data_IF_765691757379
#
_entry.id   IF_765691757379
#
_cell.length_a   1.000
_cell.length_b   1.000
_cell.length_c   1.000
_cell.angle_alpha   90.00
_cell.angle_beta   90.00
_cell.angle_gamma   90.00
#
_symmetry.space_group_name_H-M   'P 1'
#
loop_
_entity.id
_entity.type
_entity.pdbx_description
1 polymer ?
#
# COMPACT_ATOMS: atom_id res chain seq x y z
N UNK A 1 25.10 38.37 41.56
CA UNK A 1 24.74 38.42 40.55
C UNK A 1 24.84 37.71 39.27
N UNK A 2 26.01 36.95 38.91
CA UNK A 2 26.05 35.90 38.39
C UNK A 2 25.43 34.76 37.78
N UNK A 3 24.44 34.05 39.08
CA UNK A 3 24.15 33.26 38.94
C UNK A 3 22.30 33.22 38.68
N UNK A 4 21.72 34.18 38.41
CA UNK A 4 20.50 34.19 38.27
C UNK A 4 20.26 34.31 36.90
N UNK A 5 21.12 34.88 36.17
CA UNK A 5 21.77 34.96 34.55
C UNK A 5 21.96 34.01 34.12
N UNK A 6 22.79 33.11 34.47
CA UNK A 6 22.89 31.56 33.50
C UNK A 6 21.83 30.50 34.04
N UNK A 7 20.87 31.12 34.87
CA UNK A 7 19.82 29.95 35.12
C UNK A 7 18.60 30.68 34.11
N UNK A 8 18.45 31.45 34.03
CA UNK A 8 17.85 32.29 32.94
C UNK A 8 17.73 31.77 31.32
N UNK A 9 19.09 31.96 31.16
CA UNK A 9 19.51 31.51 29.52
C UNK A 9 19.27 30.02 29.59
N UNK A 10 19.68 29.24 30.44
CA UNK A 10 19.42 27.89 30.85
C UNK A 10 18.27 27.17 30.22
N UNK A 11 17.19 27.73 30.66
CA UNK A 11 15.80 27.90 30.66
C UNK A 11 15.35 28.51 29.47
N UNK A 12 15.77 29.22 28.66
CA UNK A 12 15.12 30.02 27.50
C UNK A 12 15.72 28.60 26.14
N UNK A 13 17.08 28.39 26.43
CA UNK A 13 17.54 27.78 25.93
C UNK A 13 17.03 26.46 25.52
N UNK A 14 16.65 25.86 26.80
CA UNK A 14 15.90 24.21 26.98
C UNK A 14 14.66 24.17 26.63
N UNK A 15 13.60 25.76 26.37
CA UNK A 15 12.57 25.95 25.87
C UNK A 15 12.68 26.17 24.45
N UNK A 16 13.58 27.15 23.62
CA UNK A 16 13.76 26.75 22.79
C UNK A 16 14.15 25.69 21.68
N UNK A 17 14.98 24.67 22.25
CA UNK A 17 14.79 23.49 22.28
C UNK A 17 13.52 22.49 22.09
N UNK A 18 12.83 22.81 23.23
CA UNK A 18 11.59 21.82 23.51
C UNK A 18 10.58 22.66 22.17
N UNK A 19 10.68 23.85 22.07
CA UNK A 19 9.59 23.86 20.47
C UNK A 19 10.26 23.82 19.23
N UNK A 20 11.44 23.93 18.84
CA UNK A 20 12.37 23.29 17.66
C UNK A 20 11.91 21.76 17.80
N UNK A 21 11.67 21.04 18.14
CA UNK A 21 11.61 19.38 18.72
C UNK A 21 10.01 19.05 18.51
N UNK A 22 9.18 19.98 19.06
CA UNK A 22 7.74 19.97 19.10
C UNK A 22 7.52 20.21 17.45
N UNK A 23 8.05 21.39 16.64
CA UNK A 23 7.86 21.53 15.65
C UNK A 23 8.14 20.62 14.38
N UNK A 24 9.35 20.10 14.94
CA UNK A 24 10.06 18.98 13.87
C UNK A 24 9.04 17.68 13.88
N UNK A 25 8.36 17.73 14.69
CA UNK A 25 7.07 16.36 15.05
C UNK A 25 5.94 16.79 13.69
N UNK A 26 5.42 17.97 14.43
CA UNK A 26 4.38 18.26 13.57
C UNK A 26 4.58 18.48 12.08
N UNK A 27 5.88 19.37 11.77
CA UNK A 27 6.35 19.57 9.88
C UNK A 27 6.64 17.87 9.28
N UNK A 28 7.40 17.05 10.01
CA UNK A 28 7.67 15.92 9.38
C UNK A 28 6.91 14.65 8.98
N UNK A 29 5.68 14.70 9.12
CA UNK A 29 4.93 13.73 8.82
C UNK A 29 4.32 14.02 7.28
N UNK A 30 4.56 14.74 6.29
CA UNK A 30 4.49 13.80 5.17
C UNK A 30 3.73 13.05 4.51
N UNK A 31 2.41 12.54 4.96
CA UNK A 31 1.84 11.36 5.17
C UNK A 31 0.94 11.26 3.81
N UNK A 32 2.38 10.68 2.54
CA UNK A 32 1.34 10.66 1.07
C UNK A 32 0.22 9.39 1.13
N UNK A 33 -1.06 9.70 0.98
CA UNK A 33 -1.90 9.26 0.73
C UNK A 33 -2.49 8.43 -0.53
N UNK A 34 -2.27 7.06 -0.35
CA UNK A 34 -2.38 6.40 -1.19
C UNK A 34 -4.05 6.56 -2.17
N UNK A 35 -4.04 6.55 -2.99
CA UNK A 35 -5.28 6.40 -3.75
C UNK A 35 -6.08 5.43 -3.59
N UNK A 36 -7.30 5.02 -3.02
CA UNK A 36 -8.04 4.04 -3.17
C UNK A 36 -8.71 3.92 -3.75
N UNK A 37 -8.06 3.02 -5.04
CA UNK A 37 -8.77 2.62 -6.06
C UNK A 37 -9.82 1.15 -5.02
N UNK A 38 -11.06 1.69 -5.77
CA UNK A 38 -12.18 0.80 -5.43
C UNK A 38 -11.91 -0.65 -6.47
N UNK A 39 -12.17 -1.34 -6.01
CA UNK A 39 -12.04 -2.78 -7.06
C UNK A 39 -12.92 -2.72 -8.37
N UNK A 40 -12.78 -3.10 -9.46
CA UNK A 40 -13.46 -3.00 -10.59
C UNK A 40 -15.26 -4.18 -10.22
N UNK A 41 -15.94 -3.32 -10.71
CA UNK A 41 -17.09 -3.89 -11.04
C UNK A 41 -17.37 -5.11 -11.58
N UNK A 42 -17.39 -6.31 -11.22
CA UNK A 42 -17.97 -7.76 -11.93
C UNK A 42 -18.74 -8.39 -12.10
N UNK A 43 -18.93 -8.71 -12.89
CA UNK A 43 -20.73 -9.48 -13.07
C UNK A 43 -20.37 -10.87 -13.35
N UNK A 44 -18.87 -11.24 -13.31
CA UNK A 44 -18.74 -12.97 -13.30
C UNK A 44 -18.62 -13.43 -11.30
N UNK A 45 -18.86 -14.49 -11.56
CA UNK A 45 -19.22 -15.08 -10.14
C UNK A 45 -17.83 -15.49 -9.46
N UNK A 46 -16.71 -15.81 -10.30
CA UNK A 46 -15.61 -16.04 -10.58
C UNK A 46 -14.95 -15.16 -11.59
N UNK A 47 -13.72 -14.30 -10.86
CA UNK A 47 -12.54 -13.30 -11.39
C UNK A 47 -11.53 -13.48 -10.76
N UNK A 48 -10.64 -13.61 -11.43
CA UNK A 48 -8.96 -12.85 -11.58
C UNK A 48 -8.54 -12.17 -12.45
N UNK A 49 -7.64 -11.35 -12.27
CA UNK A 49 -7.04 -10.59 -13.74
C UNK A 49 -5.67 -10.50 -12.53
N UNK A 50 -5.00 -10.87 -13.45
CA UNK A 50 -2.98 -11.32 -13.12
C UNK A 50 -2.15 -10.03 -14.76
N UNK A 51 -1.34 -10.01 -13.73
CA UNK A 51 -0.19 -9.24 -14.90
C UNK A 51 0.47 -10.11 -15.70
N UNK A 52 0.34 -10.51 -16.66
CA UNK A 52 0.86 -11.35 -17.56
C UNK A 52 2.74 -11.65 -17.58
N UNK A 53 3.10 -10.43 -16.93
CA UNK A 53 4.81 -10.65 -16.96
C UNK A 53 5.22 -11.07 -15.45
N UNK A 54 4.61 -10.17 -14.81
CA UNK A 54 5.08 -10.05 -13.24
C UNK A 54 4.25 -11.77 -12.29
N UNK A 55 3.36 -11.96 -13.31
CA UNK A 55 2.54 -13.00 -12.40
C UNK A 55 1.42 -12.55 -11.09
N UNK A 56 1.67 -11.51 -10.99
CA UNK A 56 0.82 -10.89 -10.05
C UNK A 56 -0.71 -10.80 -10.18
N UNK A 57 -1.75 -10.88 -9.35
CA UNK A 57 -2.82 -11.18 -9.27
C UNK A 57 -3.19 -9.50 -8.48
N UNK A 58 -3.71 -9.05 -9.85
CA UNK A 58 -4.12 -7.67 -9.29
C UNK A 58 -5.31 -7.17 -8.61
N UNK A 59 -6.26 -8.39 -8.93
CA UNK A 59 -7.30 -8.50 -8.69
C UNK A 59 -8.31 -9.60 -8.23
N UNK A 60 -8.77 -10.42 -7.65
CA UNK A 60 -9.38 -11.88 -7.39
C UNK A 60 -10.79 -11.87 -6.92
N UNK A 61 -12.07 -11.94 -7.05
CA UNK A 61 -13.20 -11.94 -6.64
C UNK A 61 -13.14 -14.14 -6.90
N UNK A 62 -13.52 -15.18 -5.43
CA UNK A 62 -13.57 -16.27 -5.63
C UNK A 62 -13.06 -16.98 -6.69
N UNK A 63 -11.29 -16.68 -6.54
CA UNK A 63 -10.82 -17.14 -7.52
C UNK A 63 -10.34 -19.03 -7.69
N UNK A 64 -10.25 -19.84 -6.41
CA UNK A 64 -10.43 -21.07 -6.44
C UNK A 64 -11.88 -21.73 -6.48
N UNK A 65 -12.99 -21.03 -6.60
CA UNK A 65 -14.20 -21.71 -6.63
C UNK A 65 -14.42 -22.37 -7.77
N UNK A 66 -14.68 -24.18 -7.46
CA UNK A 66 -14.98 -25.12 -8.78
C UNK A 66 -16.29 -24.08 -10.02
N UNK A 67 -15.86 -23.92 -10.89
CA UNK A 67 -17.12 -23.93 -12.07
C UNK A 67 -16.73 -24.73 -13.67
N UNK A 68 -17.79 -25.00 -14.20
CA UNK A 68 -17.76 -25.39 -14.91
C UNK A 68 -16.89 -24.60 -16.76
N UNK A 69 -15.77 -24.96 -16.86
CA UNK A 69 -14.96 -24.49 -17.78
C UNK A 69 -15.94 -24.01 -19.33
N UNK A 70 -16.64 -24.99 -19.66
CA UNK A 70 -17.59 -24.84 -20.79
C UNK A 70 -16.46 -25.28 -22.17
N UNK A 71 -16.63 -23.94 -22.67
CA UNK A 71 -15.63 -23.71 -24.03
C UNK A 71 -14.30 -23.55 -23.69
N UNK A 72 -14.06 -22.82 -22.46
CA UNK A 72 -12.60 -22.27 -21.91
C UNK A 72 -11.81 -24.10 -21.78
N UNK A 73 -12.07 -25.17 -21.75
CA UNK A 73 -11.39 -26.30 -21.82
C UNK A 73 -10.41 -26.55 -23.04
N UNK A 74 -10.87 -26.00 -24.24
CA UNK A 74 -10.14 -25.75 -25.82
C UNK A 74 -8.50 -25.29 -24.89
N UNK A 75 -8.18 -24.60 -24.21
CA UNK A 75 -7.03 -23.86 -23.73
C UNK A 75 -6.09 -24.83 -23.35
N UNK A 76 -6.54 -25.74 -22.39
CA UNK A 76 -5.87 -27.05 -22.20
C UNK A 76 -5.43 -28.06 -23.21
N UNK A 77 -6.87 -28.51 -23.99
CA UNK A 77 -7.10 -28.88 -24.94
C UNK A 77 -5.12 -28.21 -26.29
N UNK A 78 -5.35 -27.26 -26.31
CA UNK A 78 -4.42 -26.32 -26.83
C UNK A 78 -3.10 -26.42 -27.10
N UNK A 79 -2.90 -26.45 -25.62
CA UNK A 79 -1.65 -26.86 -24.48
C UNK A 79 -1.10 -28.56 -24.98
N UNK A 80 -1.93 -28.98 -24.64
CA UNK A 80 -1.69 -30.47 -24.80
C UNK A 80 -0.73 -30.69 -26.55
N UNK A 81 -1.97 -30.45 -27.38
CA UNK A 81 -1.48 -30.31 -28.79
C UNK A 81 -0.64 -30.03 -29.03
N UNK A 82 -0.15 -28.83 -28.25
CA UNK A 82 1.28 -28.13 -28.68
C UNK A 82 2.57 -28.68 -27.64
N UNK A 83 1.97 -29.60 -26.86
CA UNK A 83 3.01 -30.60 -26.12
C UNK A 83 4.01 -29.34 -25.16
N UNK A 84 3.33 -28.26 -24.67
CA UNK A 84 3.38 -27.36 -23.80
C UNK A 84 2.67 -27.72 -22.04
#
# INVERSE_FOLDING_TARGET
MISLTTNVCIVWKRLILMIAFIGAIIFGTSVSHAAYIAPPSTIGEAVVLIDADTKEILFAKNPDKCMHPASTTKMVTLLTALEL
#
